data_IF_491541966976
#
_entry.id   IF_491541966976
#
_cell.length_a   1.000
_cell.length_b   1.000
_cell.length_c   1.000
_cell.angle_alpha   90.00
_cell.angle_beta   90.00
_cell.angle_gamma   90.00
#
_symmetry.space_group_name_H-M   'P 1'
#
loop_
_entity.id
_entity.type
_entity.pdbx_description
1 polymer ?
#
# COMPACT_ATOMS: atom_id res chain seq x y z
N UNK A 1 -12.41 27.19 9.11
CA UNK A 1 -11.12 26.26 8.03
C UNK A 1 -11.63 25.07 8.95
N UNK A 2 -12.01 24.06 7.41
CA UNK A 2 -12.28 22.96 7.79
C UNK A 2 -10.93 21.73 7.40
N UNK A 3 -10.61 21.13 8.27
CA UNK A 3 -9.27 19.63 8.28
C UNK A 3 -9.58 18.82 7.06
N UNK A 4 -9.11 18.83 6.16
CA UNK A 4 -9.14 17.79 4.64
C UNK A 4 -7.85 16.78 4.96
N UNK A 5 -8.56 15.62 5.05
CA UNK A 5 -7.61 14.68 4.49
C UNK A 5 -7.09 13.73 3.04
N UNK A 6 -6.36 14.45 2.74
CA UNK A 6 -5.56 13.66 1.51
C UNK A 6 -5.37 11.85 1.44
N UNK A 7 -5.29 11.78 -0.07
CA UNK A 7 -5.10 10.57 -0.40
C UNK A 7 -4.24 10.35 -1.00
N UNK A 8 -3.38 9.60 -1.41
CA UNK A 8 -2.40 10.03 -2.45
C UNK A 8 -2.17 7.90 -3.14
N UNK A 9 -2.12 7.80 -4.57
CA UNK A 9 -1.99 7.01 -5.14
C UNK A 9 -0.45 6.48 -6.05
N UNK A 10 0.06 5.63 -5.84
CA UNK A 10 1.38 6.05 -6.91
C UNK A 10 1.36 4.13 -7.44
N UNK A 11 1.86 4.97 -8.84
CA UNK A 11 1.94 3.54 -9.71
C UNK A 11 3.54 2.72 -9.49
N UNK A 12 2.89 1.63 -9.70
CA UNK A 12 4.20 0.69 -8.91
C UNK A 12 4.68 -0.47 -10.46
N UNK A 13 5.55 -0.40 -11.32
CA UNK A 13 5.68 -1.26 -12.62
C UNK A 13 7.10 -2.47 -12.68
N UNK A 14 6.65 -3.43 -12.64
CA UNK A 14 7.65 -4.16 -12.77
C UNK A 14 8.52 -5.45 -11.66
N UNK A 15 7.06 -4.83 -10.29
CA UNK A 15 7.05 -5.81 -9.68
C UNK A 15 5.82 -5.94 -9.06
N UNK A 16 5.80 -6.60 -8.31
CA UNK A 16 4.86 -7.64 -7.68
C UNK A 16 4.14 -6.79 -6.26
N UNK A 17 2.79 -6.87 -6.57
CA UNK A 17 2.41 -6.74 -5.30
C UNK A 17 2.66 -6.71 -3.85
N UNK A 18 2.95 -7.71 -3.65
CA UNK A 18 3.75 -8.70 -2.20
C UNK A 18 5.12 -7.53 -2.17
N UNK A 19 6.01 -7.75 -3.78
CA UNK A 19 7.35 -6.49 -2.99
C UNK A 19 7.28 -4.97 -3.03
N UNK A 20 5.79 -4.59 -3.83
CA UNK A 20 5.41 -3.41 -3.28
C UNK A 20 5.07 -3.16 -2.18
N UNK A 21 4.86 -3.80 -1.27
CA UNK A 21 4.23 -3.97 -0.07
C UNK A 21 5.24 -3.97 1.11
N UNK A 22 6.53 -4.93 0.43
CA UNK A 22 7.86 -4.91 0.73
C UNK A 22 8.47 -3.65 1.23
N UNK A 23 8.39 -3.25 -0.33
CA UNK A 23 8.99 -1.44 -0.20
C UNK A 23 8.50 -0.55 0.15
N UNK A 24 7.30 -0.63 0.34
CA UNK A 24 6.47 0.49 1.63
C UNK A 24 6.91 0.10 3.35
N UNK A 25 6.92 -1.47 3.34
CA UNK A 25 7.46 -1.60 4.73
C UNK A 25 8.50 -1.44 5.26
N UNK A 26 9.55 -1.76 4.55
CA UNK A 26 11.31 -1.03 4.15
C UNK A 26 11.59 0.24 4.83
N UNK A 27 10.65 1.22 3.82
CA UNK A 27 10.81 2.68 3.79
C UNK A 27 10.13 2.95 5.12
N UNK A 28 9.09 2.66 5.56
CA UNK A 28 8.49 3.06 7.27
C UNK A 28 9.17 1.92 8.16
N UNK A 29 10.03 1.56 7.96
CA UNK A 29 10.45 0.79 8.99
C UNK A 29 9.58 -0.79 9.88
N UNK A 30 8.91 -1.09 8.85
CA UNK A 30 7.27 -1.87 9.62
C UNK A 30 7.44 -3.00 8.77
N UNK A 31 6.37 -3.60 9.08
CA UNK A 31 6.11 -5.33 8.24
C UNK A 31 5.09 -5.34 7.14
N UNK A 32 5.71 -5.83 6.17
CA UNK A 32 4.38 -6.31 4.86
C UNK A 32 3.55 -7.22 5.63
N UNK A 33 2.21 -7.76 5.04
CA UNK A 33 1.16 -7.96 5.56
C UNK A 33 0.68 -8.68 4.58
N UNK A 34 -0.25 -9.80 3.85
CA UNK A 34 -1.06 -10.08 2.95
C UNK A 34 -2.64 -10.07 3.91
N UNK A 35 -3.08 -9.03 2.95
CA UNK A 35 -4.38 -8.27 3.06
C UNK A 35 -5.47 -9.74 2.95
N UNK A 36 -5.28 -10.44 1.59
CA UNK A 36 -6.05 -11.06 1.26
C UNK A 36 -6.81 -10.18 0.23
N UNK A 37 -8.74 -10.87 -0.39
CA UNK A 37 -9.08 -10.45 -1.59
C UNK A 37 -8.50 -10.99 -2.67
N UNK A 38 -9.59 -11.06 -3.44
CA UNK A 38 -10.02 -11.51 -5.12
C UNK A 38 -8.44 -10.83 -5.86
N UNK A 39 -8.12 -9.72 -5.87
CA UNK A 39 -7.18 -9.11 -6.53
C UNK A 39 -5.65 -9.11 -5.88
N UNK A 40 -5.59 -10.30 -4.40
CA UNK A 40 -3.88 -10.52 -3.91
C UNK A 40 -3.85 -9.25 -2.84
N UNK A 41 -4.04 -8.47 -2.67
CA UNK A 41 -3.37 -7.18 -2.10
C UNK A 41 -2.48 -7.74 -0.57
N UNK A 42 -1.58 -7.10 -0.92
CA UNK A 42 -0.44 -6.78 0.65
C UNK A 42 -0.74 -5.21 1.23
N UNK A 43 -0.53 -5.02 2.00
CA UNK A 43 -0.16 -3.97 2.89
C UNK A 43 1.05 -3.94 3.46
N UNK A 44 1.34 -2.34 3.98
CA UNK A 44 1.88 -2.13 5.00
C UNK A 44 1.35 -0.89 5.98
N UNK A 45 1.71 -0.63 7.37
CA UNK A 45 1.58 0.61 7.92
C UNK A 45 2.63 1.33 7.81
N UNK A 46 2.58 2.83 7.91
CA UNK A 46 3.54 3.75 8.16
C UNK A 46 3.54 3.76 9.70
N UNK A 47 4.39 4.84 10.14
CA UNK A 47 4.83 5.38 11.70
C UNK A 47 3.33 5.83 11.98
N UNK A 48 2.23 6.26 11.24
CA UNK A 48 1.26 6.84 12.35
C UNK A 48 0.10 5.37 12.25
N UNK A 49 0.69 4.38 11.86
CA UNK A 49 -1.03 3.20 11.74
C UNK A 49 -1.72 2.86 10.42
N UNK A 50 -1.44 3.92 9.24
CA UNK A 50 -1.92 4.07 8.31
C UNK A 50 -1.46 2.68 7.54
N UNK A 51 -2.59 2.01 6.85
CA UNK A 51 -2.25 1.05 5.67
C UNK A 51 -2.33 1.33 4.36
N UNK A 52 -1.20 1.47 3.86
CA UNK A 52 -1.00 1.59 2.37
C UNK A 52 -1.31 -0.20 1.32
N UNK A 53 -1.78 -0.03 1.00
CA UNK A 53 -2.21 -0.84 0.07
C UNK A 53 -1.58 -1.05 -1.81
N UNK A 54 -1.02 -1.89 -1.28
CA UNK A 54 -1.00 -2.66 -2.48
C UNK A 54 -1.91 -3.70 -3.30
N UNK A 55 -2.43 -3.19 -4.17
CA UNK A 55 -3.53 -3.63 -5.18
C UNK A 55 -3.47 -3.55 -6.81
N UNK A 56 -4.15 -4.53 -7.37
CA UNK A 56 -4.42 -4.14 -8.93
C UNK A 56 -5.67 -2.83 -8.53
N UNK A 57 -5.06 -1.73 -9.33
CA UNK A 57 -5.90 -0.79 -10.11
C UNK A 57 -6.68 -1.43 -11.57
N UNK A 58 -7.81 -1.60 -11.42
CA UNK A 58 -8.80 -2.36 -12.49
C UNK A 58 -9.34 -1.15 -13.22
N UNK A 59 -9.20 0.28 -13.41
CA UNK A 59 -9.16 1.86 -13.49
C UNK A 59 -8.62 1.84 -15.16
N UNK A 60 -7.86 1.08 -15.67
CA UNK A 60 -7.92 0.70 -17.18
C UNK A 60 -8.57 -0.52 -17.74
#
# INVERSE_FOLDING_TARGET
MRTQKFGIEIEMTGITREKAAETIAAYFGTESFYIGTYYKTYGAKDRQGRTWKATYDSSI
#
